data_IF_371898976566
#
_entry.id   IF_371898976566
#
_cell.length_a   1.000
_cell.length_b   1.000
_cell.length_c   1.000
_cell.angle_alpha   90.00
_cell.angle_beta   90.00
_cell.angle_gamma   90.00
#
_symmetry.space_group_name_H-M   'P 1'
#
loop_
_entity.id
_entity.type
_entity.pdbx_description
1 polymer ?
#
# COMPACT_ATOMS: atom_id res chain seq x y z
N UNK A 1 13.43 -31.92 -9.37
CA UNK A 1 12.66 -31.00 -8.80
C UNK A 1 13.03 -30.34 -7.48
N UNK A 2 13.60 -29.34 -6.95
CA UNK A 2 14.14 -28.62 -6.27
C UNK A 2 12.73 -27.97 -5.89
N UNK A 3 11.76 -27.89 -4.49
CA UNK A 3 11.58 -26.75 -4.16
C UNK A 3 11.82 -25.74 -3.52
N UNK A 4 12.52 -24.73 -4.51
CA UNK A 4 12.75 -23.36 -4.04
C UNK A 4 11.72 -22.42 -2.91
N UNK A 5 12.12 -22.78 -1.42
CA UNK A 5 11.89 -22.70 -0.21
C UNK A 5 12.46 -21.09 -0.26
N UNK A 6 11.09 -20.85 -0.87
CA UNK A 6 11.40 -19.06 -0.68
C UNK A 6 12.34 -18.64 0.43
N UNK A 7 13.19 -18.42 0.89
CA UNK A 7 13.92 -17.95 1.75
C UNK A 7 13.40 -16.41 2.13
N UNK A 8 12.95 -16.37 3.30
CA UNK A 8 12.21 -15.17 4.78
C UNK A 8 13.61 -14.43 4.67
N UNK A 9 13.96 -13.71 3.48
CA UNK A 9 15.16 -12.68 4.52
C UNK A 9 14.41 -11.75 5.03
N UNK A 10 15.49 -12.38 6.51
CA UNK A 10 15.31 -11.55 8.08
C UNK A 10 15.85 -10.29 7.68
N UNK A 11 16.57 -9.41 7.17
CA UNK A 11 17.45 -8.54 6.67
C UNK A 11 16.46 -7.52 6.33
N UNK A 12 17.95 -6.30 7.14
CA UNK A 12 16.82 -4.75 7.23
C UNK A 12 15.80 -4.40 6.25
N UNK A 13 15.03 -3.79 5.90
CA UNK A 13 14.11 -3.29 5.05
C UNK A 13 15.25 -2.20 4.41
N UNK A 14 15.00 -2.56 3.15
CA UNK A 14 16.28 -1.63 2.36
C UNK A 14 14.91 -0.27 2.17
N UNK A 15 15.93 1.24 1.91
CA UNK A 15 15.53 2.34 1.62
C UNK A 15 13.79 2.03 0.41
N UNK A 16 13.92 1.61 -0.67
CA UNK A 16 13.01 1.26 -1.56
C UNK A 16 11.67 0.34 -0.94
N UNK A 17 12.30 -0.50 0.22
CA UNK A 17 11.16 -1.41 0.36
C UNK A 17 10.26 -0.02 1.38
N UNK A 18 11.23 0.53 1.67
CA UNK A 18 10.06 1.94 2.86
C UNK A 18 9.60 2.53 2.20
N UNK A 19 10.30 3.21 1.29
CA UNK A 19 9.16 3.93 0.12
C UNK A 19 8.38 3.65 -0.31
N UNK A 20 8.43 2.12 -1.17
CA UNK A 20 7.06 1.71 -1.40
C UNK A 20 6.14 1.07 -0.49
N UNK A 21 6.89 1.02 0.56
CA UNK A 21 5.31 0.47 1.94
C UNK A 21 4.64 2.33 1.97
N UNK A 22 5.00 3.32 2.33
CA UNK A 22 4.80 4.47 2.52
C UNK A 22 3.99 4.69 1.46
N UNK A 23 4.12 4.59 -0.19
CA UNK A 23 3.13 4.63 -1.03
C UNK A 23 2.19 4.55 -1.01
N UNK A 24 1.87 2.84 -0.71
CA UNK A 24 0.73 1.87 0.06
C UNK A 24 0.14 2.56 0.95
N UNK A 25 0.57 2.69 2.11
CA UNK A 25 -0.23 3.09 3.00
C UNK A 25 -0.49 5.11 2.82
N UNK A 26 -0.55 5.32 1.64
CA UNK A 26 -0.92 6.98 1.60
C UNK A 26 0.45 7.86 2.69
N UNK A 27 1.31 7.66 2.62
CA UNK A 27 2.27 8.68 3.43
C UNK A 27 3.24 9.01 2.29
N UNK A 28 3.28 10.25 2.54
CA UNK A 28 4.70 11.07 1.41
C UNK A 28 6.02 10.62 2.28
N UNK A 29 6.97 10.06 1.55
CA UNK A 29 8.56 10.27 2.01
C UNK A 29 8.81 11.41 1.69
N UNK A 30 9.06 12.06 2.74
CA UNK A 30 9.68 13.13 3.15
C UNK A 30 11.13 13.41 3.19
N UNK A 31 12.22 13.82 2.85
CA UNK A 31 13.88 13.29 3.20
C UNK A 31 14.18 14.63 4.65
N UNK A 32 13.07 15.27 4.53
CA UNK A 32 13.24 16.09 5.79
C UNK A 32 11.80 16.15 6.91
N UNK A 33 11.27 15.44 7.64
CA UNK A 33 10.26 15.49 8.03
C UNK A 33 11.06 16.75 8.97
N UNK A 34 12.11 16.52 9.54
CA UNK A 34 12.23 17.74 10.85
C UNK A 34 12.35 18.62 11.09
N UNK A 35 12.37 19.78 9.50
CA UNK A 35 12.58 20.74 9.86
C UNK A 35 10.88 21.70 9.89
N UNK A 36 10.06 20.77 9.67
CA UNK A 36 8.16 21.34 10.11
C UNK A 36 8.05 21.20 11.32
N UNK A 37 8.87 20.40 12.54
CA UNK A 37 8.38 20.55 13.96
C UNK A 37 9.18 21.98 14.29
N UNK A 38 10.37 22.78 13.90
CA UNK A 38 11.11 23.96 14.00
C UNK A 38 10.26 24.60 14.32
N UNK A 39 9.44 24.87 13.26
CA UNK A 39 8.10 26.52 12.97
C UNK A 39 7.09 26.25 14.00
N UNK A 40 6.51 25.44 15.06
CA UNK A 40 5.55 25.33 15.68
C UNK A 40 4.20 25.02 14.68
N UNK A 41 4.49 24.44 13.35
CA UNK A 41 3.27 24.25 12.36
C UNK A 41 3.29 22.96 12.66
N UNK A 42 2.17 21.91 13.19
CA UNK A 42 2.08 20.88 13.16
C UNK A 42 1.58 20.26 12.04
N UNK A 43 2.77 20.67 10.53
CA UNK A 43 2.08 20.14 9.33
C UNK A 43 2.15 18.30 9.08
N UNK A 44 1.22 18.03 9.36
CA UNK A 44 0.90 16.66 9.00
C UNK A 44 1.90 15.74 9.35
N UNK A 45 2.53 15.54 10.22
CA UNK A 45 3.92 14.95 10.55
C UNK A 45 3.72 14.09 11.46
N UNK A 46 2.83 13.64 12.13
CA UNK A 46 2.26 13.23 13.53
C UNK A 46 1.89 11.65 13.08
N UNK A 47 1.00 11.23 12.10
CA UNK A 47 0.99 10.07 11.88
C UNK A 47 2.63 9.04 11.27
N UNK A 48 3.07 9.87 10.12
CA UNK A 48 4.10 9.74 9.78
C UNK A 48 5.51 8.93 10.45
N UNK A 49 5.13 10.06 12.17
CA UNK A 49 6.67 8.97 12.94
C UNK A 49 6.50 8.16 12.82
N UNK A 50 4.84 7.43 13.15
CA UNK A 50 4.92 5.70 13.49
C UNK A 50 4.98 5.03 12.77
N UNK A 51 4.86 5.20 11.40
CA UNK A 51 5.29 4.36 10.70
C UNK A 51 6.95 4.37 10.58
N UNK A 52 7.86 5.53 10.26
CA UNK A 52 8.95 5.23 10.93
C UNK A 52 9.58 4.63 12.05
N UNK A 53 8.84 5.01 13.17
CA UNK A 53 9.37 4.68 14.33
C UNK A 53 9.20 2.56 13.96
N UNK A 54 7.74 2.10 13.42
CA UNK A 54 7.68 0.54 13.01
C UNK A 54 8.67 0.07 12.14
N UNK A 55 9.17 0.63 11.39
CA UNK A 55 10.06 -0.04 10.87
C UNK A 55 11.48 0.04 11.55
N UNK A 56 11.66 0.79 12.62
CA UNK A 56 13.04 0.46 13.22
C UNK A 56 12.27 -0.90 14.10
N UNK A 57 11.13 -0.92 14.58
CA UNK A 57 10.91 -1.38 15.59
C UNK A 57 10.03 -3.46 15.29
N UNK A 58 10.15 -3.26 13.94
CA UNK A 58 9.52 -4.53 13.39
C UNK A 58 10.27 -5.66 13.32
N UNK A 59 10.04 -6.80 14.08
CA UNK A 59 10.71 -7.92 13.96
C UNK A 59 11.41 -8.53 13.10
N UNK A 60 12.37 -9.56 12.51
CA UNK A 60 13.05 -9.77 11.23
C UNK A 60 12.39 -10.76 10.72
N UNK A 61 11.53 -11.37 11.33
CA UNK A 61 9.93 -12.51 10.80
C UNK A 61 9.19 -11.41 10.44
N UNK A 62 8.73 -10.69 10.69
CA UNK A 62 7.56 -9.72 10.20
C UNK A 62 7.60 -8.71 8.70
N UNK A 63 9.33 -8.59 8.63
CA UNK A 63 10.26 -7.79 7.70
C UNK A 63 9.64 -8.74 6.01
N UNK A 64 10.32 -10.36 6.31
CA UNK A 64 9.81 -10.98 5.28
C UNK A 64 8.39 -11.27 4.63
N UNK A 65 7.55 -11.32 5.68
CA UNK A 65 6.00 -10.90 5.57
C UNK A 65 6.14 -9.76 4.74
N UNK A 66 6.02 -8.41 4.83
CA UNK A 66 6.11 -7.43 4.69
C UNK A 66 6.68 -7.29 3.37
N UNK A 67 7.67 -7.52 2.62
CA UNK A 67 8.28 -7.97 1.49
C UNK A 67 7.34 -8.46 0.43
N UNK A 68 6.40 -10.14 0.73
CA UNK A 68 5.86 -10.80 0.51
C UNK A 68 4.45 -9.62 0.02
N UNK A 69 4.05 -9.16 1.00
CA UNK A 69 2.70 -8.44 0.95
C UNK A 69 2.87 -7.08 -0.01
N UNK A 70 4.24 -6.50 -0.14
CA UNK A 70 4.52 -5.50 -0.82
C UNK A 70 4.83 -6.27 -2.41
N UNK A 71 5.40 -7.18 -2.50
CA UNK A 71 5.43 -7.81 -3.89
C UNK A 71 3.84 -8.60 -4.23
N UNK A 72 3.13 -8.52 -3.70
CA UNK A 72 1.62 -9.29 -3.90
C UNK A 72 0.76 -7.49 -4.41
N UNK A 73 1.39 -6.43 -3.70
CA UNK A 73 0.33 -5.41 -4.13
C UNK A 73 0.90 -4.63 -5.22
N UNK A 74 2.39 -4.77 -5.53
CA UNK A 74 3.11 -4.57 -6.62
C UNK A 74 2.68 -4.97 -8.34
N UNK A 75 2.66 -6.16 -7.87
CA UNK A 75 1.65 -7.15 -8.64
C UNK A 75 0.79 -7.38 -9.20
N UNK A 76 -0.41 -6.57 -8.57
CA UNK A 76 -2.17 -6.01 -8.51
C UNK A 76 -1.83 -4.72 -8.86
N UNK A 77 -1.05 -3.67 -8.54
CA UNK A 77 -1.10 -2.84 -9.11
C UNK A 77 -0.59 -2.56 -10.83
N UNK A 78 0.37 -3.19 -11.02
CA UNK A 78 1.13 -3.48 -12.56
C UNK A 78 -0.20 -4.37 -13.27
N UNK A 79 -0.91 -4.89 -13.13
CA UNK A 79 -2.04 -5.83 -13.40
C UNK A 79 -2.78 -4.44 -13.39
N UNK A 80 -3.36 -3.68 -12.78
CA UNK A 80 -4.44 -2.49 -12.90
C UNK A 80 -3.79 -1.35 -13.91
N UNK A 81 -2.81 -1.68 -14.03
CA UNK A 81 -1.64 -0.71 -14.90
C UNK A 81 -2.34 -1.20 -16.32
N UNK A 82 -2.07 -2.35 -16.57
CA UNK A 82 -1.89 -3.36 -17.77
C UNK A 82 -3.56 -3.53 -18.53
N UNK A 83 -4.93 -3.79 -17.29
CA UNK A 83 -6.17 -3.23 -17.90
C UNK A 83 -6.63 -2.29 -17.78
N UNK A 84 -5.91 -1.13 -17.59
CA UNK A 84 -6.48 0.32 -18.15
C UNK A 84 -6.28 0.44 -19.82
N UNK A 85 -5.48 -0.39 -19.97
CA UNK A 85 -4.63 -0.44 -21.74
C UNK A 85 -5.69 -1.17 -22.55
N UNK A 86 -6.49 -2.39 -21.83
CA UNK A 86 -7.21 -3.11 -22.43
C UNK A 86 -9.05 -2.56 -22.26
N UNK A 87 -8.95 -1.95 -21.04
CA UNK A 87 -10.13 -1.31 -21.16
C UNK A 87 -11.17 -0.02 -22.30
N UNK A 88 -9.92 0.25 -22.50
CA UNK A 88 -10.11 1.43 -23.75
C UNK A 88 -10.36 0.25 -25.45
N UNK A 89 -9.98 -0.88 -25.08
CA UNK A 89 -10.51 -1.88 -26.04
C UNK A 89 -11.94 -2.71 -26.32
N UNK A 90 -13.21 -2.12 -26.51
CA UNK A 90 -13.96 -3.26 -25.80
C UNK A 90 -14.15 -3.97 -26.81
N UNK A 91 -13.78 -4.66 -27.87
CA UNK A 91 -13.55 -5.85 -28.54
C UNK A 91 -12.73 -5.56 -29.32
N UNK A 92 -11.52 -7.08 -28.98
CA UNK A 92 -11.25 -7.77 -29.72
C UNK A 92 -11.64 -9.17 -30.37
N UNK A 93 -12.36 -9.22 -31.21
CA UNK A 93 -12.67 -10.26 -32.12
C UNK A 93 -13.78 -11.30 -30.96
N UNK A 94 -14.02 -12.30 -30.57
CA UNK A 94 -14.87 -13.18 -30.05
C UNK A 94 -14.22 -13.46 -28.66
N UNK A 95 -13.10 -12.44 -27.94
CA UNK A 95 -13.17 -12.10 -26.66
C UNK A 95 -13.66 -11.25 -26.17
N UNK A 96 -14.31 -11.86 -25.06
CA UNK A 96 -15.23 -10.64 -23.95
C UNK A 96 -14.26 -10.25 -22.79
N UNK A 97 -14.33 -9.38 -22.60
CA UNK A 97 -13.27 -8.45 -21.31
C UNK A 97 -14.19 -8.53 -20.68
N UNK A 98 -13.77 -8.98 -18.87
CA UNK A 98 -14.94 -8.58 -18.07
C UNK A 98 -15.29 -7.29 -17.40
N UNK A 99 -16.25 -6.97 -17.33
CA UNK A 99 -15.75 -5.17 -16.68
C UNK A 99 -16.01 -4.78 -15.77
N UNK A 100 -16.01 -5.87 -14.31
CA UNK A 100 -15.92 -6.11 -13.53
C UNK A 100 -14.21 -6.39 -12.86
N UNK A 101 -13.68 -6.72 -13.81
CA UNK A 101 -12.23 -7.12 -13.44
C UNK A 101 -11.52 -6.05 -12.88
N UNK A 102 -11.90 -4.74 -13.10
CA UNK A 102 -10.50 -3.49 -12.46
C UNK A 102 -11.36 -3.27 -10.75
N UNK A 103 -12.39 -3.43 -10.58
CA UNK A 103 -13.22 -3.36 -9.55
C UNK A 103 -12.72 -4.09 -8.37
N UNK A 104 -12.40 -5.70 -9.33
CA UNK A 104 -12.10 -6.78 -8.61
C UNK A 104 -10.67 -6.70 -8.00
N UNK A 105 -9.63 -6.58 -8.86
CA UNK A 105 -8.14 -5.75 -8.93
C UNK A 105 -8.36 -4.72 -7.66
N UNK A 106 -9.20 -3.25 -7.90
CA UNK A 106 -8.55 -2.26 -6.73
C UNK A 106 -9.28 -2.93 -5.19
N UNK A 107 -10.33 -3.70 -5.23
CA UNK A 107 -10.51 -4.19 -4.07
C UNK A 107 -9.19 -5.16 -3.11
N UNK A 108 -8.82 -5.88 -4.15
CA UNK A 108 -7.41 -6.81 -3.92
C UNK A 108 -6.46 -6.04 -3.11
N UNK A 109 -6.62 -5.12 -4.13
CA UNK A 109 -5.02 -4.01 -3.97
C UNK A 109 -5.39 -3.41 -2.50
N UNK A 110 -6.63 -3.26 -1.82
CA UNK A 110 -6.60 -2.72 -1.03
C UNK A 110 -6.62 -3.76 -0.02
N UNK A 111 -6.79 -5.28 0.29
CA UNK A 111 -6.63 -6.06 0.95
C UNK A 111 -5.16 -6.30 1.38
N UNK A 112 -4.72 -6.19 0.23
CA UNK A 112 -3.04 -6.14 0.52
C UNK A 112 -2.33 -4.94 1.40
N UNK A 113 -2.65 -3.93 0.69
CA UNK A 113 -2.39 -2.08 1.58
C UNK A 113 -2.92 -3.01 3.05
N UNK A 114 -3.96 -3.43 3.31
CA UNK A 114 -4.71 -3.77 4.86
C UNK A 114 -3.69 -4.54 5.37
N UNK A 115 -3.31 -5.49 4.83
CA UNK A 115 -1.97 -6.98 5.35
C UNK A 115 -0.50 -5.73 5.69
N UNK A 116 -0.33 -5.04 4.63
CA UNK A 116 0.92 -4.49 5.05
C UNK A 116 1.07 -3.37 6.07
N UNK A 117 -0.31 -2.51 6.86
CA UNK A 117 -0.91 -1.92 7.47
C UNK A 117 -0.90 -2.64 8.78
N UNK A 118 -1.53 -4.27 9.20
CA UNK A 118 -1.85 -4.55 9.81
C UNK A 118 -0.46 -5.41 10.80
N UNK A 119 0.59 -6.05 9.12
CA UNK A 119 1.83 -6.22 9.45
C UNK A 119 2.75 -5.01 10.23
N UNK A 120 3.00 -3.87 10.14
CA UNK A 120 3.09 -3.12 10.55
C UNK A 120 2.80 -2.52 11.82
N UNK A 121 1.68 -2.36 12.22
CA UNK A 121 0.84 -2.17 13.47
C UNK A 121 0.52 -0.55 13.66
N UNK A 122 0.46 -0.19 12.27
CA UNK A 122 0.02 1.16 11.77
C UNK A 122 -1.22 1.62 11.17
N UNK A 123 -1.99 2.24 11.50
CA UNK A 123 -3.00 2.94 10.67
C UNK A 123 -2.91 3.89 8.96
N UNK A 124 -3.10 2.92 8.08
CA UNK A 124 -3.00 4.05 6.30
C UNK A 124 -3.36 5.56 7.05
N UNK A 125 -2.55 6.51 6.15
CA UNK A 125 -2.59 7.95 6.52
C UNK A 125 -4.83 8.02 6.28
N UNK A 126 -5.08 8.61 6.97
CA UNK A 126 -6.43 8.98 7.37
C UNK A 126 -6.63 10.42 6.71
N UNK A 127 -5.62 11.18 6.51
CA UNK A 127 -5.47 12.60 5.26
C UNK A 127 -5.30 11.77 3.53
N UNK A 128 -4.94 10.79 3.53
CA UNK A 128 -4.92 10.19 1.90
C UNK A 128 -6.10 10.66 1.22
N UNK A 129 -6.00 10.82 0.06
CA UNK A 129 -7.03 11.27 -0.92
C UNK A 129 -7.15 9.82 -1.90
N UNK A 130 -6.75 8.93 -1.64
CA UNK A 130 -6.43 7.62 -2.92
C UNK A 130 -7.76 6.89 -1.84
N UNK A 131 -8.85 6.90 -2.91
CA UNK A 131 -9.62 6.39 -2.44
C UNK A 131 -9.87 4.58 -3.64
N UNK A 132 -9.45 3.57 -2.34
CA UNK A 132 -9.00 2.41 -3.18
C UNK A 132 -10.64 1.31 -2.75
N UNK A 133 -11.70 1.57 -3.46
CA UNK A 133 -12.90 0.70 -3.08
C UNK A 133 -13.53 0.72 -1.90
N UNK A 134 -13.57 1.80 -1.44
CA UNK A 134 -13.62 2.42 -0.01
C UNK A 134 -12.80 2.70 1.58
N UNK A 135 -11.56 2.52 0.94
CA UNK A 135 -10.96 3.12 2.02
C UNK A 135 -11.41 4.92 2.01
N UNK A 136 -11.49 5.32 3.31
CA UNK A 136 -11.85 6.35 3.38
C UNK A 136 -11.45 7.54 3.42
N UNK A 137 -10.99 8.36 2.27
CA UNK A 137 -9.58 9.30 2.70
C UNK A 137 -10.65 10.60 3.29
N UNK A 138 -10.17 10.94 4.46
CA UNK A 138 -10.52 11.77 5.12
C UNK A 138 -10.59 12.10 6.68
N UNK A 139 -11.14 12.59 7.58
CA UNK A 139 -11.56 12.70 9.06
C UNK A 139 -12.90 11.72 9.11
N UNK A 140 -13.65 12.19 7.92
CA UNK A 140 -15.04 12.08 8.12
C UNK A 140 -15.46 10.75 7.18
N UNK A 141 -14.90 9.44 7.64
CA UNK A 141 -14.57 8.41 6.69
C UNK A 141 -15.16 7.02 7.15
N UNK A 142 -16.25 7.26 7.89
CA UNK A 142 -17.07 6.09 8.63
C UNK A 142 -18.33 6.04 7.72
N UNK A 143 -18.79 5.12 6.25
CA UNK A 143 -20.10 4.76 5.85
C UNK A 143 -20.62 4.40 6.96
N UNK A 144 -21.92 5.25 7.56
CA UNK A 144 -23.20 4.64 8.26
C UNK A 144 -23.38 3.48 7.22
N UNK A 145 -23.57 2.35 7.73
CA UNK A 145 -24.47 1.49 6.76
C UNK A 145 -25.77 1.90 6.73
N UNK A 146 -26.67 2.80 5.06
CA UNK A 146 -28.47 2.80 5.42
C UNK A 146 -28.94 1.59 4.33
#
# INVERSE_FOLDING_TARGET
>A
MSVAETAFSTEELTEAEKDATLRFLGYPNWAALAQSIQLGYPAASQPNFLVFDAFRRIRPESRARLRQDLCRALDVECQIADSNSRVKTTKVGEVTLRADEFDELTKRLEFWTKRIADTLGVVPNPYSQMDYAGMPGGINAVRIPT
#
